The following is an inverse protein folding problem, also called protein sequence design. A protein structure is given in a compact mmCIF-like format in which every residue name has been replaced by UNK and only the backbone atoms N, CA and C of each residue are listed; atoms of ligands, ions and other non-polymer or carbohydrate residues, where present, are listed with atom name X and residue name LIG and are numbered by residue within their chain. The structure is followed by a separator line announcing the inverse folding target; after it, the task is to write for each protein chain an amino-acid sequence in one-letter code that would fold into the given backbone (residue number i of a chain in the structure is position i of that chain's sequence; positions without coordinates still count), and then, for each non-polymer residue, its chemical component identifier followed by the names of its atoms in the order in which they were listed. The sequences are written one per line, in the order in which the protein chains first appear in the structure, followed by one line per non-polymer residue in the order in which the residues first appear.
data_IF_143961098022
#
_entry.id   IF_143961098022
#
_cell.length_a   1.000
_cell.length_b   1.000
_cell.length_c   1.000
_cell.angle_alpha   90.00
_cell.angle_beta   90.00
_cell.angle_gamma   90.00
#
_symmetry.space_group_name_H-M   'P 1'
#
loop_
_entity.id
_entity.type
_entity.pdbx_description
1 polymer ?
#
# COMPACT_ATOMS: atom_id res chain seq x y z
N UNK A 1 8.56 3.45 -7.37
CA UNK A 1 7.58 4.91 -8.47
C UNK A 1 8.36 5.10 -9.17
N UNK A 2 9.58 5.53 -8.21
CA UNK A 2 11.03 6.09 -8.82
C UNK A 2 11.65 5.57 -9.94
N UNK A 3 11.89 4.08 -9.65
CA UNK A 3 12.37 3.28 -10.52
C UNK A 3 11.40 3.17 -11.91
N UNK A 4 10.04 3.42 -11.66
CA UNK A 4 8.92 3.36 -12.98
C UNK A 4 9.11 4.30 -13.74
N UNK A 5 8.89 5.64 -13.49
CA UNK A 5 9.22 6.94 -13.93
C UNK A 5 10.87 6.55 -14.97
N UNK A 6 11.67 6.33 -13.90
CA UNK A 6 13.33 6.51 -14.26
C UNK A 6 13.42 5.81 -15.64
N UNK A 7 12.79 4.34 -15.41
CA UNK A 7 12.91 3.43 -16.93
C UNK A 7 12.04 3.46 -17.94
N UNK A 8 11.09 4.23 -17.54
CA UNK A 8 10.04 4.26 -18.39
C UNK A 8 10.54 5.74 -19.44
N UNK A 9 11.82 6.48 -19.36
CA UNK A 9 12.39 7.53 -19.55
C UNK A 9 13.36 7.03 -20.38
N UNK A 10 14.05 5.99 -20.40
CA UNK A 10 15.16 5.13 -20.39
C UNK A 10 16.34 5.31 -19.67
N UNK A 11 16.33 5.87 -18.83
CA UNK A 11 17.31 5.40 -17.87
C UNK A 11 17.68 3.76 -17.03
N UNK A 12 18.78 3.59 -17.06
CA UNK A 12 19.59 2.08 -16.64
C UNK A 12 19.23 2.64 -15.23
N UNK A 13 18.08 1.96 -14.61
CA UNK A 13 17.88 1.61 -13.26
C UNK A 13 18.34 0.29 -12.81
N UNK A 14 18.66 0.58 -11.82
CA UNK A 14 19.22 -0.22 -10.61
C UNK A 14 18.51 -0.22 -9.16
N UNK A 15 17.62 -0.97 -8.24
CA UNK A 15 17.00 -0.89 -7.40
C UNK A 15 18.24 -1.78 -6.24
N UNK A 16 18.58 -1.40 -5.01
CA UNK A 16 19.40 -1.87 -4.21
C UNK A 16 18.16 -1.98 -3.04
N UNK A 17 17.85 -3.09 -2.34
CA UNK A 17 17.02 -3.30 -1.16
C UNK A 17 17.40 -4.11 -0.46
N UNK A 18 17.30 -3.97 1.02
CA UNK A 18 17.96 -4.58 2.19
C UNK A 18 17.07 -5.61 2.51
N UNK A 19 15.77 -5.76 2.09
CA UNK A 19 14.68 -6.90 2.45
C UNK A 19 15.08 -7.88 0.85
N UNK A 20 14.54 -8.90 1.19
CA UNK A 20 14.09 -10.01 0.16
C UNK A 20 13.28 -9.91 -1.03
N UNK A 21 13.12 -8.72 -0.51
CA UNK A 21 11.01 -8.16 -2.08
C UNK A 21 11.57 -6.54 -2.01
N UNK A 22 10.68 -6.35 -2.81
CA UNK A 22 10.16 -4.83 -2.72
C UNK A 22 8.89 -4.48 -2.55
N UNK A 23 8.73 -3.03 -2.61
CA UNK A 23 7.25 -2.76 -2.08
C UNK A 23 6.98 -3.07 -0.57
N UNK A 24 7.70 -3.40 0.20
CA UNK A 24 7.55 -3.36 1.59
C UNK A 24 6.46 -4.43 2.02
N UNK A 25 5.33 -4.18 2.69
CA UNK A 25 4.36 -5.15 3.29
C UNK A 25 3.35 -5.57 2.29
N UNK A 26 3.46 -5.25 0.86
CA UNK A 26 1.97 -5.57 0.18
C UNK A 26 2.13 -6.63 0.28
N UNK A 27 1.30 -8.08 -0.68
CA UNK A 27 1.25 -8.89 -1.15
C UNK A 27 2.44 -9.31 -1.89
N UNK A 28 2.98 -10.37 -1.10
CA UNK A 28 4.35 -10.82 -1.92
C UNK A 28 4.21 -11.52 -3.28
N UNK A 29 3.69 -12.27 -3.40
CA UNK A 29 3.15 -12.66 -4.97
C UNK A 29 3.17 -11.77 -6.11
N UNK A 30 2.31 -10.29 -5.76
CA UNK A 30 1.52 -9.25 -6.30
C UNK A 30 2.77 -8.54 -6.58
N UNK A 31 4.13 -7.98 -5.73
CA UNK A 31 4.93 -7.90 -5.51
C UNK A 31 6.19 -8.41 -6.67
N UNK A 32 6.27 -9.75 -6.42
CA UNK A 32 7.25 -10.79 -7.03
C UNK A 32 6.84 -10.32 -8.45
N UNK A 33 5.49 -10.64 -8.80
CA UNK A 33 5.13 -10.19 -10.18
C UNK A 33 5.66 -8.88 -11.07
N UNK A 34 5.45 -7.48 -10.02
CA UNK A 34 5.61 -6.46 -10.50
C UNK A 34 7.12 -6.26 -10.80
N UNK A 35 8.21 -6.97 -9.69
CA UNK A 35 9.63 -7.13 -9.76
C UNK A 35 9.93 -7.70 -11.34
N UNK A 36 9.41 -8.90 -11.43
CA UNK A 36 9.27 -9.66 -12.40
C UNK A 36 9.17 -8.54 -14.32
N UNK A 37 7.91 -7.67 -14.12
CA UNK A 37 7.15 -6.94 -14.94
C UNK A 37 8.84 -6.07 -15.30
N UNK A 38 9.41 -4.95 -14.22
CA UNK A 38 10.60 -4.53 -14.70
C UNK A 38 11.65 -4.98 -14.46
N UNK A 39 11.90 -6.15 -14.35
CA UNK A 39 13.35 -6.91 -14.66
C UNK A 39 13.47 -7.29 -16.17
N UNK A 40 12.00 -7.27 -16.99
CA UNK A 40 11.71 -7.54 -18.54
C UNK A 40 11.65 -6.62 -18.98
N UNK A 41 11.90 -5.01 -18.16
CA UNK A 41 12.07 -3.78 -18.73
C UNK A 41 13.24 -3.60 -18.53
N UNK A 42 14.46 -4.19 -18.31
CA UNK A 42 15.72 -3.86 -17.75
C UNK A 42 15.75 -3.31 -16.60
N UNK A 43 15.58 -3.29 -15.67
CA UNK A 43 15.43 -2.81 -14.36
C UNK A 43 16.50 -3.91 -13.60
N UNK A 44 17.39 -3.57 -12.68
CA UNK A 44 18.01 -4.94 -12.24
C UNK A 44 17.81 -4.38 -10.51
N UNK A 45 17.13 -5.47 -9.89
CA UNK A 45 16.67 -5.56 -8.32
C UNK A 45 18.15 -6.41 -7.42
N UNK A 46 19.00 -5.89 -6.49
CA UNK A 46 19.73 -6.37 -5.65
C UNK A 46 19.22 -6.29 -4.59
N UNK A 47 18.12 -7.48 -4.37
CA UNK A 47 17.86 -7.55 -3.02
C UNK A 47 18.46 -8.59 -1.77
N UNK A 48 18.44 -8.15 -0.99
CA UNK A 48 19.21 -8.93 0.70
C UNK A 48 20.30 -8.11 0.83
N UNK A 49 20.09 -7.11 -0.08
CA UNK A 49 21.52 -5.89 -0.01
C UNK A 49 21.60 -5.09 0.55
N UNK A 50 22.23 -4.69 1.44
CA UNK A 50 22.46 -3.34 2.74
C UNK A 50 23.60 -2.53 2.43
N UNK A 51 23.36 -1.21 1.63
CA UNK A 51 23.65 0.06 1.46
C UNK A 51 24.33 0.58 2.43
N UNK A 52 25.93 0.40 2.47
CA UNK A 52 26.58 1.17 3.22
C UNK A 52 27.41 2.37 3.14
N UNK A 53 27.37 3.16 1.90
CA UNK A 53 28.00 4.14 1.69
C UNK A 53 27.31 4.85 0.42
N UNK A 54 26.91 6.01 0.09
CA UNK A 54 26.90 6.55 -1.18
C UNK A 54 28.37 7.31 -1.25
N UNK A 55 28.77 7.00 -2.42
CA UNK A 55 30.25 7.96 -3.03
C UNK A 55 30.00 8.89 -3.94
N UNK A 56 31.19 9.23 -4.29
CA UNK A 56 30.48 10.21 -5.86
C UNK A 56 30.37 9.38 -7.18
N UNK A 57 30.71 8.03 -7.27
CA UNK A 57 30.92 7.44 -8.43
C UNK A 57 29.94 6.44 -8.21
N UNK A 58 28.88 6.83 -6.82
CA UNK A 58 27.72 5.42 -7.20
C UNK A 58 27.71 5.14 -5.62
N UNK A 59 27.44 3.69 -5.30
CA UNK A 59 27.01 2.83 -4.06
C UNK A 59 27.10 1.84 -3.75
N UNK A 60 28.11 1.90 -2.44
CA UNK A 60 28.28 0.62 -1.63
C UNK A 60 27.27 -0.59 -1.10
N UNK A 61 27.05 -1.33 -1.07
CA UNK A 61 26.48 -2.47 -0.38
C UNK A 61 27.65 -3.69 -0.10
N UNK A 62 26.87 -4.33 1.04
CA UNK A 62 27.00 -5.20 1.33
C UNK A 62 26.23 -6.54 1.24
N UNK A 63 25.95 -7.84 0.77
CA UNK A 63 25.60 -9.02 0.04
C UNK A 63 26.51 -9.98 0.67
N UNK A 64 25.61 -10.82 1.48
CA UNK A 64 27.01 -12.38 1.65
C UNK A 64 28.02 -12.09 2.02
N UNK A 65 27.90 -11.11 2.90
CA UNK A 65 28.95 -10.46 3.25
C UNK A 65 30.76 -10.17 2.52
N UNK A 66 30.07 -9.76 1.32
CA UNK A 66 30.68 -9.10 0.23
C UNK A 66 30.52 -7.66 0.16
N UNK A 67 31.50 -6.77 -0.28
CA UNK A 67 31.27 -5.44 -0.76
C UNK A 67 31.17 -5.00 -1.87
N UNK A 68 30.33 -4.49 -2.24
CA UNK A 68 30.21 -4.17 -3.53
C UNK A 68 29.57 -2.75 -4.02
N UNK A 69 30.56 -2.08 -5.34
CA UNK A 69 30.64 -0.89 -5.82
C UNK A 69 29.29 -0.79 -6.77
N UNK A 70 28.09 0.05 -6.88
CA UNK A 70 27.70 0.07 -8.50
C UNK A 70 27.57 1.15 -8.32
N UNK A 71 28.16 1.11 -9.90
CA UNK A 71 28.85 3.22 -10.43
C UNK A 71 26.90 3.38 -10.79
N UNK A 72 26.59 4.54 -10.75
CA UNK A 72 25.84 5.36 -10.68
C UNK A 72 26.15 6.92 -10.96
N UNK A 73 25.05 7.25 -12.11
CA UNK A 73 25.54 9.34 -12.30
C UNK A 73 24.58 9.99 -11.44
N UNK A 74 23.41 9.25 -10.71
CA UNK A 74 22.30 9.72 -9.95
C UNK A 74 21.87 8.57 -8.73
N UNK A 75 21.59 8.99 -7.76
CA UNK A 75 21.29 8.29 -6.34
C UNK A 75 20.30 8.97 -5.85
N UNK A 76 19.25 8.28 -5.86
CA UNK A 76 17.89 8.56 -5.21
C UNK A 76 17.70 7.50 -3.87
N UNK A 77 17.32 8.23 -2.60
CA UNK A 77 17.64 8.15 -1.53
C UNK A 77 15.52 7.58 -1.13
N UNK A 78 15.06 6.49 -0.89
CA UNK A 78 14.37 5.98 -0.94
C UNK A 78 13.65 5.00 0.05
N UNK A 79 14.62 5.14 1.13
CA UNK A 79 14.31 4.13 2.55
C UNK A 79 13.30 4.12 3.45
N UNK A 80 12.65 4.95 3.19
CA UNK A 80 11.26 5.29 3.89
C UNK A 80 11.31 6.69 4.42
N UNK A 81 10.38 6.62 5.46
CA UNK A 81 9.77 7.82 6.52
C UNK A 81 9.76 7.57 7.87
N UNK A 82 10.16 9.16 8.34
CA UNK A 82 9.69 9.01 9.91
C UNK A 82 8.86 10.06 9.79
N UNK A 83 7.79 10.29 11.15
CA UNK A 83 7.48 11.53 11.84
C UNK A 83 8.57 12.96 11.82
N UNK A 84 8.14 13.92 11.51
CA UNK A 84 9.30 15.04 11.70
C UNK A 84 8.52 15.80 12.74
N UNK A 85 8.73 15.69 14.10
CA UNK A 85 8.48 15.87 15.45
C UNK A 85 9.75 17.04 15.77
N UNK A 86 10.67 17.21 15.55
CA UNK A 86 11.60 17.91 15.84
C UNK A 86 11.76 19.19 16.12
N UNK A 87 12.15 19.82 16.84
CA UNK A 87 11.86 21.60 17.39
C UNK A 87 10.54 22.04 16.62
N UNK A 88 9.49 21.05 16.86
CA UNK A 88 8.22 22.13 17.73
C UNK A 88 7.87 22.43 18.75
N UNK A 89 8.49 21.75 19.49
CA UNK A 89 8.80 22.43 21.15
C UNK A 89 7.21 21.70 21.76
N UNK A 90 7.19 20.10 21.32
CA UNK A 90 6.42 19.49 21.62
C UNK A 90 6.91 19.17 23.41
N UNK A 91 8.15 18.80 23.40
CA UNK A 91 8.81 18.76 25.29
C UNK A 91 8.05 19.79 26.17
N UNK A 92 7.64 20.98 25.83
CA UNK A 92 7.49 22.25 26.48
C UNK A 92 5.88 22.20 26.70
N UNK A 93 5.13 21.18 26.13
CA UNK A 93 3.59 21.48 26.88
C UNK A 93 3.32 19.88 26.86
N UNK A 94 4.79 19.10 27.02
CA UNK A 94 4.23 17.97 27.59
C UNK A 94 4.00 16.55 26.31
N UNK A 95 3.60 16.96 25.32
CA UNK A 95 2.83 15.73 24.11
C UNK A 95 4.13 14.51 24.20
N UNK A 96 2.82 13.75 24.30
CA UNK A 96 3.86 12.34 24.34
C UNK A 96 4.34 11.61 23.09
N UNK A 97 5.39 11.00 22.70
CA UNK A 97 5.81 10.40 21.53
C UNK A 97 6.15 9.10 21.37
N UNK A 98 6.30 8.54 20.80
CA UNK A 98 6.67 6.98 20.21
C UNK A 98 7.87 6.97 19.26
N UNK A 99 8.71 6.57 18.99
CA UNK A 99 9.40 6.42 18.29
C UNK A 99 9.41 7.85 17.46
N UNK A 100 9.78 9.15 17.44
CA UNK A 100 9.33 10.50 16.93
C UNK A 100 8.34 10.80 16.92
N UNK A 101 6.83 9.81 16.39
CA UNK A 101 5.85 9.89 16.31
C UNK A 101 4.78 10.72 17.52
N UNK A 102 3.59 11.50 17.44
CA UNK A 102 3.10 11.94 18.14
C UNK A 102 2.18 11.29 18.42
N UNK A 103 1.49 10.56 19.90
CA UNK A 103 0.49 9.49 20.53
C UNK A 103 -0.65 10.10 20.02
N UNK A 104 -2.10 9.45 19.42
CA UNK A 104 -2.78 10.00 19.34
C UNK A 104 -3.78 8.89 20.12
N UNK A 105 -4.81 9.18 20.30
CA UNK A 105 -6.04 8.08 20.34
C UNK A 105 -7.13 8.12 19.05
N UNK A 106 -8.13 7.46 19.34
CA UNK A 106 -9.15 7.36 18.06
C UNK A 106 -10.00 8.72 17.44
N UNK A 107 -9.77 9.47 18.59
CA UNK A 107 -10.66 10.76 18.25
C UNK A 107 -9.26 11.99 17.67
N UNK A 108 -7.84 11.78 17.36
CA UNK A 108 -6.71 12.25 16.99
C UNK A 108 -6.03 12.68 18.44
N UNK A 109 -6.72 13.06 19.47
CA UNK A 109 -6.20 13.60 20.49
C UNK A 109 -4.73 13.36 20.79
N UNK A 110 -4.26 14.15 21.68
CA UNK A 110 -2.90 13.78 22.30
C UNK A 110 -2.86 14.00 23.51
N UNK A 111 -2.22 13.19 24.23
CA UNK A 111 -2.52 13.20 25.87
C UNK A 111 -2.76 14.26 26.42
N UNK A 112 -2.44 15.68 25.49
CA UNK A 112 -2.57 17.14 26.32
C UNK A 112 -3.91 17.50 25.86
N UNK A 113 -4.60 18.35 26.78
CA UNK A 113 -5.91 18.34 26.62
C UNK A 113 -5.95 19.72 25.44
N UNK A 114 -7.02 19.53 24.70
CA UNK A 114 -7.00 20.75 23.60
C UNK A 114 -5.82 20.37 22.00
N UNK A 115 -4.87 19.89 22.54
CA UNK A 115 -4.21 19.19 21.23
C UNK A 115 -4.24 18.22 20.42
N UNK A 116 -4.17 18.33 19.29
CA UNK A 116 -4.43 16.74 18.15
C UNK A 116 -3.20 16.94 17.16
N UNK A 117 -3.23 15.86 16.40
CA UNK A 117 -2.35 15.62 15.83
C UNK A 117 -2.78 14.51 14.41
N UNK A 118 -2.72 15.02 13.31
CA UNK A 118 -3.22 14.48 12.02
C UNK A 118 -2.34 14.03 10.78
N UNK A 119 -2.33 13.28 10.36
CA UNK A 119 -1.13 13.07 9.34
C UNK A 119 0.31 12.01 9.62
N UNK A 120 1.03 12.77 9.27
CA UNK A 120 2.35 11.58 8.93
C UNK A 120 2.66 11.92 10.33
N UNK A 121 2.46 13.36 10.69
CA UNK A 121 3.21 13.53 12.66
C UNK A 121 2.98 12.63 13.26
N UNK A 122 1.74 11.37 13.63
CA UNK A 122 1.39 11.07 14.13
C UNK A 122 2.15 9.40 14.30
N UNK A 123 2.49 8.91 12.75
CA UNK A 123 3.11 7.97 12.67
C UNK A 123 2.63 6.72 12.23
N UNK A 124 0.90 6.63 11.95
CA UNK A 124 0.24 5.82 11.98
C UNK A 124 -0.10 5.22 10.41
N UNK A 125 -0.46 6.17 9.57
CA UNK A 125 -0.49 6.13 8.44
C UNK A 125 -0.33 6.98 7.47
N UNK A 126 1.17 6.88 6.57
CA UNK A 126 2.15 8.27 6.22
C UNK A 126 1.55 8.49 4.58
N UNK A 127 -0.30 8.74 4.48
CA UNK A 127 -0.92 9.08 3.28
C UNK A 127 -1.58 9.75 3.37
N UNK A 128 -1.68 10.45 2.27
CA UNK A 128 -2.32 12.08 2.18
C UNK A 128 -3.90 12.12 2.59
N UNK A 129 -4.81 10.86 1.74
CA UNK A 129 -5.81 10.71 1.99
C UNK A 129 -6.58 10.19 3.43
N UNK A 130 -5.24 9.79 4.11
CA UNK A 130 -5.29 9.42 5.56
C UNK A 130 -5.39 10.80 6.37
N UNK A 131 -4.30 11.68 6.21
CA UNK A 131 -4.33 12.86 6.38
C UNK A 131 -5.44 13.85 6.44
N UNK A 132 -6.38 13.65 5.61
CA UNK A 132 -7.56 14.19 5.37
C UNK A 132 -8.77 13.58 6.86
N UNK A 133 -8.61 12.33 6.59
CA UNK A 133 -9.74 11.63 7.10
C UNK A 133 -9.24 11.72 8.77
N UNK A 134 -8.22 12.02 9.22
CA UNK A 134 -7.26 12.15 10.28
C UNK A 134 -8.02 13.50 11.08
N UNK A 135 -7.49 15.10 10.48
CA UNK A 135 -8.15 16.42 10.51
C UNK A 135 -9.64 16.28 10.34
N UNK A 136 -10.49 15.58 9.30
CA UNK A 136 -11.55 15.29 9.78
C UNK A 136 -12.31 14.69 11.20
N UNK A 137 -11.88 13.63 11.67
CA UNK A 137 -12.21 13.45 12.95
C UNK A 137 -11.57 13.86 13.87
N UNK A 138 -10.62 14.96 13.90
CA UNK A 138 -10.12 15.94 15.11
C UNK A 138 -10.83 17.32 14.67
N UNK A 139 -11.80 17.32 13.61
CA UNK A 139 -12.42 18.67 14.22
C UNK A 139 -13.66 18.48 14.41
N UNK A 140 -14.00 17.13 14.44
CA UNK A 140 -15.44 16.85 14.31
C UNK A 140 -15.56 16.79 15.97
N UNK A 141 -14.47 15.76 16.32
CA UNK A 141 -14.19 15.81 18.12
C UNK A 141 -14.28 17.20 18.86
N UNK A 142 -13.50 18.15 18.25
CA UNK A 142 -13.54 19.33 18.54
C UNK A 142 -14.82 20.34 18.53
N UNK A 143 -15.69 19.65 17.65
CA UNK A 143 -16.90 20.28 17.63
C UNK A 143 -18.03 19.99 18.15
N UNK A 144 -18.01 18.96 18.94
CA UNK A 144 -18.48 17.64 19.56
C UNK A 144 -19.30 17.26 19.09
N UNK A 145 -18.97 16.87 17.52
CA UNK A 145 -19.53 15.76 16.67
C UNK A 145 -19.40 14.03 17.38
N UNK A 146 -19.88 12.82 17.10
CA UNK A 146 -19.59 11.73 17.80
C UNK A 146 -18.44 11.02 15.91
N UNK A 147 -17.87 11.15 16.12
CA UNK A 147 -16.65 10.42 15.35
C UNK A 147 -15.26 9.69 15.80
N UNK A 148 -14.57 8.68 14.79
CA UNK A 148 -13.17 8.63 15.25
C UNK A 148 -12.32 7.72 13.82
N UNK A 149 -11.05 7.09 14.34
CA UNK A 149 -10.68 7.24 13.42
C UNK A 149 -10.46 5.99 13.07
N UNK A 150 -10.89 5.15 11.93
CA UNK A 150 -10.19 3.22 11.53
C UNK A 150 -9.62 3.11 10.28
N UNK A 151 -8.72 2.62 10.59
CA UNK A 151 -7.47 1.93 10.03
C UNK A 151 -7.66 0.98 8.86
N UNK A 152 -8.73 0.19 8.87
CA UNK A 152 -8.61 -1.19 8.59
C UNK A 152 -9.63 -1.35 7.24
N UNK A 153 -9.70 -0.08 6.77
CA UNK A 153 -9.95 -0.29 4.70
C UNK A 153 -9.31 1.10 4.51
N UNK A 154 -8.32 1.45 4.71
CA UNK A 154 -7.28 2.73 4.55
C UNK A 154 -6.55 1.81 2.98
N UNK A 155 -7.07 2.15 1.58
CA UNK A 155 -6.39 2.00 0.79
C UNK A 155 -5.11 3.18 0.41
N UNK A 156 -4.12 1.81 -0.20
CA UNK A 156 -2.66 2.48 -0.72
C UNK A 156 -2.41 1.96 -1.94
N UNK A 157 -1.92 3.03 -2.62
CA UNK A 157 -1.43 2.57 -4.17
C UNK A 157 -0.23 2.76 -4.17
N UNK A 158 0.87 2.09 -5.09
CA UNK A 158 2.13 2.09 -5.36
C UNK A 158 2.17 2.61 -6.74
N UNK A 159 2.06 3.46 -7.43
CA UNK A 159 1.92 4.54 -8.70
C UNK A 159 3.25 3.90 -9.78
N UNK A 160 2.88 2.67 -10.00
CA UNK A 160 3.65 2.09 -10.97
C UNK A 160 3.27 1.67 -12.02
N UNK A 161 4.00 1.46 -13.34
CA UNK A 161 3.44 0.84 -14.26
C UNK A 161 3.29 -0.74 -14.89
N UNK A 162 2.39 -1.68 -14.27
CA UNK A 162 0.96 -1.65 -13.95
C UNK A 162 0.96 -0.96 -12.28
N UNK A 163 0.07 -0.41 -11.73
CA UNK A 163 -0.39 0.30 -10.57
C UNK A 163 -0.18 -1.22 -9.38
N UNK A 164 0.14 -0.86 -8.32
CA UNK A 164 -0.07 -2.48 -7.45
C UNK A 164 -0.84 -1.27 -6.17
N UNK A 165 -2.46 -1.63 -6.01
CA UNK A 165 -3.27 -1.40 -4.75
C UNK A 165 -3.55 -2.24 -4.17
N UNK A 166 -3.94 -1.78 -2.77
CA UNK A 166 -4.15 -2.52 -1.77
C UNK A 166 -5.35 -2.07 -0.57
N UNK A 167 -6.39 -2.88 0.24
CA UNK A 167 -7.13 -2.56 0.88
C UNK A 167 -7.27 -3.39 2.13
N UNK A 168 -7.22 -3.10 3.10
CA UNK A 168 -7.36 -4.01 4.18
C UNK A 168 -6.62 -5.35 4.22
N UNK A 169 -6.95 -6.84 4.64
CA UNK A 169 -5.81 -7.48 4.73
C UNK A 169 -5.35 -8.22 3.64
N UNK A 170 -4.07 -8.76 3.60
CA UNK A 170 -3.72 -9.40 2.85
C UNK A 170 -3.99 -11.27 3.55
N UNK A 171 -3.41 -12.09 2.58
CA UNK A 171 -2.89 -13.16 2.91
C UNK A 171 -2.36 -13.46 4.25
N UNK A 172 -1.09 -12.40 4.32
CA UNK A 172 -0.12 -12.57 5.12
C UNK A 172 -0.49 -12.06 6.37
N UNK A 173 -1.27 -10.65 6.62
CA UNK A 173 -1.35 -9.85 7.70
C UNK A 173 -2.65 -10.75 8.33
N UNK A 174 -3.94 -12.10 7.39
CA UNK A 174 -5.45 -12.48 8.05
C UNK A 174 -4.35 -13.29 8.72
N UNK A 175 -3.13 -14.36 7.95
CA UNK A 175 -2.74 -15.17 8.54
C UNK A 175 -2.08 -15.15 10.36
N UNK A 176 -1.49 -14.00 10.47
CA UNK A 176 -0.67 -13.12 11.60
C UNK A 176 -1.39 -12.62 12.57
N UNK A 177 -2.80 -12.67 12.15
CA UNK A 177 -4.19 -12.04 13.24
C UNK A 177 -4.85 -13.33 13.35
N UNK A 178 -4.31 -15.09 12.77
CA UNK A 178 -5.26 -15.78 13.32
C UNK A 178 -6.72 -15.61 12.12
N UNK A 179 -6.99 -15.13 11.60
CA UNK A 179 -8.36 -15.21 10.36
C UNK A 179 -8.15 -16.46 9.55
N UNK A 180 -9.69 -16.78 10.00
CA UNK A 180 -10.06 -18.13 8.60
C UNK A 180 -10.47 -17.54 7.54
N UNK A 181 -9.84 -17.56 6.33
CA UNK A 181 -10.10 -16.43 4.83
C UNK A 181 -10.30 -17.72 4.15
N UNK A 182 -10.65 -17.72 3.11
CA UNK A 182 -10.96 -17.51 1.67
C UNK A 182 -10.21 -16.71 0.60
N UNK A 183 -8.79 -17.14 0.12
CA UNK A 183 -8.44 -16.02 -1.07
C UNK A 183 -8.84 -16.71 -2.61
N UNK A 184 -9.21 -15.62 -2.74
CA UNK A 184 -9.52 -15.74 -4.29
C UNK A 184 -8.70 -15.07 -4.98
N UNK A 185 -7.68 -15.54 -5.62
CA UNK A 185 -6.77 -15.01 -6.91
C UNK A 185 -7.14 -15.25 -8.23
N UNK A 186 -7.86 -13.68 -9.13
CA UNK A 186 -7.99 -14.13 -10.37
C UNK A 186 -7.07 -13.29 -11.44
N UNK A 187 -6.24 -13.80 -12.47
CA UNK A 187 -5.93 -13.01 -13.69
C UNK A 187 -6.45 -12.14 -13.96
N UNK A 188 -5.95 -10.86 -14.54
CA UNK A 188 -7.03 -9.32 -15.04
C UNK A 188 -7.49 -10.02 -16.26
N UNK A 189 -7.02 -11.07 -16.90
CA UNK A 189 -7.67 -11.13 -18.01
C UNK A 189 -9.37 -11.69 -17.87
N UNK A 190 -9.82 -11.98 -16.64
CA UNK A 190 -11.21 -12.05 -16.54
C UNK A 190 -11.75 -10.96 -16.77
N UNK A 191 -11.58 -9.30 -16.75
CA UNK A 191 -11.81 -8.42 -17.14
C UNK A 191 -11.46 -8.43 -19.18
N UNK A 192 -12.27 -8.33 -19.72
CA UNK A 192 -12.53 -8.31 -21.36
C UNK A 192 -11.85 -6.64 -21.71
N UNK A 193 -11.87 -5.25 -20.88
CA UNK A 193 -11.65 -4.34 -20.80
C UNK A 193 -9.90 -4.43 -20.62
N UNK A 194 -10.02 -4.67 -19.74
CA UNK A 194 -8.49 -5.05 -19.08
C UNK A 194 -7.44 -5.61 -20.60
N UNK A 195 -8.31 -6.15 -21.38
CA UNK A 195 -7.44 -7.51 -22.02
C UNK A 195 -7.51 -6.68 -23.36
N UNK A 196 -8.49 -5.87 -23.57
CA UNK A 196 -8.19 -5.09 -24.70
C UNK A 196 -7.49 -3.68 -24.63
N UNK A 197 -6.80 -3.40 -23.41
CA UNK A 197 -5.96 -2.14 -23.28
C UNK A 197 -4.42 -2.75 -22.90
N UNK A 198 -4.36 -4.22 -22.64
CA UNK A 198 -2.93 -4.54 -22.04
C UNK A 198 -2.78 -5.87 -23.05
N UNK A 199 -2.32 -5.70 -24.22
CA UNK A 199 -1.87 -6.43 -25.00
C UNK A 199 -0.65 -7.77 -24.20
N UNK A 200 -1.00 -9.42 -24.02
CA UNK A 200 -0.44 -10.14 -22.95
C UNK A 200 -0.69 -9.75 -21.35
N UNK A 201 -1.27 -8.83 -21.45
CA UNK A 201 -1.60 -8.52 -19.46
C UNK A 201 -1.72 -9.41 -18.47
N UNK A 202 -0.62 -9.11 -17.57
CA UNK A 202 0.28 -9.87 -16.54
C UNK A 202 -0.39 -9.51 -15.34
N UNK A 203 -1.77 -9.37 -15.28
CA UNK A 203 -2.15 -8.24 -13.95
C UNK A 203 -3.17 -9.50 -13.11
N UNK A 204 -3.09 -9.25 -12.22
CA UNK A 204 -4.26 -10.16 -10.85
C UNK A 204 -4.74 -9.45 -9.63
N UNK A 205 -5.71 -10.00 -9.41
CA UNK A 205 -6.38 -9.42 -8.80
C UNK A 205 -6.95 -10.29 -7.23
N UNK A 206 -6.79 -10.02 -6.10
CA UNK A 206 -6.76 -11.23 -5.38
C UNK A 206 -8.40 -10.05 -4.18
N UNK A 207 -9.06 -11.09 -4.03
CA UNK A 207 -10.22 -10.74 -2.64
C UNK A 207 -10.02 -11.55 -1.66
N UNK A 208 -9.95 -11.23 -0.67
CA UNK A 208 -9.50 -11.97 0.53
C UNK A 208 -11.19 -11.77 1.71
N UNK A 209 -11.49 -13.02 2.07
CA UNK A 209 -12.96 -13.08 2.71
C UNK A 209 -12.76 -13.76 3.70
N UNK A 210 -13.62 -13.05 4.60
CA UNK A 210 -13.01 -14.07 6.31
C UNK A 210 -14.69 -15.42 5.99
N UNK A 211 -14.04 -16.35 6.49
CA UNK A 211 -15.21 -17.67 6.17
C UNK A 211 -16.17 -18.02 6.70
N UNK A 212 -15.88 -17.06 8.06
CA UNK A 212 -16.91 -17.45 8.87
C UNK A 212 -18.09 -16.48 8.60
N UNK A 213 -17.92 -15.11 8.54
CA UNK A 213 -19.06 -14.04 8.38
C UNK A 213 -19.26 -14.13 6.76
N UNK A 214 -18.20 -14.83 6.00
CA UNK A 214 -18.57 -14.29 4.27
C UNK A 214 -17.84 -12.52 4.20
N UNK A 215 -17.99 -12.43 5.34
CA UNK A 215 -17.56 -10.72 4.80
C UNK A 215 -15.63 -10.64 3.92
N UNK A 216 -16.22 -9.64 2.86
CA UNK A 216 -14.87 -8.82 2.17
C UNK A 216 -14.48 -8.43 3.14
N UNK A 217 -12.74 -9.21 3.59
CA UNK A 217 -12.25 -8.00 4.36
C UNK A 217 -10.60 -7.57 3.76
N UNK A 218 -10.67 -7.39 2.45
CA UNK A 218 -9.46 -7.13 2.08
C UNK A 218 -9.51 -7.27 0.32
N UNK A 219 -8.96 -6.64 -0.42
CA UNK A 219 -8.51 -6.79 -1.67
C UNK A 219 -7.10 -6.20 -2.40
N UNK A 220 -6.61 -6.91 -3.00
CA UNK A 220 -4.98 -6.36 -3.48
C UNK A 220 -5.29 -6.53 -4.93
N UNK A 221 -4.25 -5.58 -6.08
CA UNK A 221 -4.51 -5.81 -7.33
C UNK A 221 -3.08 -5.13 -7.95
N UNK A 222 -2.88 -5.79 -8.71
CA UNK A 222 -1.73 -5.34 -10.26
C UNK A 222 -2.45 -5.74 -11.29
N UNK A 223 -2.80 -3.94 -11.74
CA UNK A 223 -2.94 -3.79 -12.94
C UNK A 223 -3.33 -2.60 -13.21
N UNK A 224 -3.40 -1.89 -14.58
CA UNK A 224 -4.11 -0.72 -14.19
C UNK A 224 -5.11 -0.16 -13.75
N UNK A 225 -5.84 1.20 -13.68
CA UNK A 225 -6.33 1.87 -13.15
C UNK A 225 -7.18 0.64 -11.54
N UNK A 226 -5.89 -0.13 -11.13
CA UNK A 226 -5.60 -0.38 -9.77
C UNK A 226 -6.24 0.82 -8.46
N UNK A 227 -5.35 1.89 -8.78
CA UNK A 227 -6.02 3.02 -7.93
C UNK A 227 -7.11 3.44 -8.21
N UNK A 228 -8.44 3.32 -9.07
CA UNK A 228 -9.16 3.83 -9.32
C UNK A 228 -10.50 2.73 -8.70
N UNK A 229 -10.28 1.60 -9.15
CA UNK A 229 -11.36 0.64 -8.59
C UNK A 229 -11.31 -0.13 -7.04
N UNK A 230 -9.98 0.37 -6.65
CA UNK A 230 -9.66 -0.30 -5.54
C UNK A 230 -10.69 0.52 -4.27
N UNK A 231 -10.97 2.07 -4.56
CA UNK A 231 -11.79 2.82 -3.60
C UNK A 231 -13.02 1.75 -3.77
N UNK A 232 -13.38 1.02 -4.71
CA UNK A 232 -14.97 0.17 -4.16
C UNK A 232 -14.81 -0.89 -3.30
N UNK A 233 -13.51 -1.23 -3.15
CA UNK A 233 -13.10 -2.74 -2.65
C UNK A 233 -12.95 -2.01 -1.13
N UNK A 234 -12.53 -0.69 -0.76
CA UNK A 234 -12.67 -0.09 -0.04
C UNK A 234 -13.68 0.09 1.27
N UNK A 235 -15.05 0.79 -0.01
CA UNK A 235 -16.49 0.78 0.32
C UNK A 235 -16.64 -0.22 0.83
N UNK A 236 -16.43 -1.91 0.51
CA UNK A 236 -17.15 -3.35 0.75
C UNK A 236 -16.13 -3.49 2.27
N UNK A 237 -14.90 -3.18 2.44
CA UNK A 237 -14.31 -3.57 3.53
C UNK A 237 -15.08 -2.77 4.92
N UNK A 238 -15.11 -0.99 4.53
CA UNK A 238 -14.99 -0.38 5.45
C UNK A 238 -16.44 -0.72 5.99
N UNK A 239 -17.24 -0.91 4.87
CA UNK A 239 -19.37 -0.98 5.57
C UNK A 239 -19.34 -2.76 6.14
N UNK A 240 -18.22 -3.43 6.15
CA UNK A 240 -18.36 -5.15 6.58
C UNK A 240 -19.15 -5.57 5.57
N UNK A 241 -19.24 -5.47 4.22
CA UNK A 241 -20.18 -6.15 2.76
C UNK A 241 -20.02 -7.96 3.00
N UNK A 242 -21.21 -8.64 3.32
CA UNK A 242 -20.87 -10.06 2.83
C UNK A 242 -20.79 -10.33 1.03
N UNK A 243 -20.07 -11.31 0.91
CA UNK A 243 -20.19 -11.44 -0.58
C UNK A 243 -21.48 -11.75 -1.32
N UNK A 244 -22.70 -12.03 -0.81
CA UNK A 244 -23.52 -12.17 -0.95
C UNK A 244 -23.96 -11.16 -1.65
N UNK A 245 -23.82 -9.91 -0.56
CA UNK A 245 -24.19 -8.56 -0.81
C UNK A 245 -23.51 -8.21 -1.64
N UNK A 246 -22.26 -7.97 -2.59
CA UNK A 246 -21.24 -7.83 -3.23
C UNK A 246 -21.97 -8.54 -4.46
N UNK A 247 -22.07 -9.11 -4.51
CA UNK A 247 -22.49 -10.31 -6.02
C UNK A 247 -24.22 -9.75 -5.99
N UNK A 248 -25.13 -8.98 -5.42
CA UNK A 248 -26.12 -7.96 -5.65
C UNK A 248 -25.95 -6.48 -6.38
N UNK A 249 -24.55 -6.14 -6.41
CA UNK A 249 -24.66 -5.05 -6.67
C UNK A 249 -24.08 -4.65 -8.33
N UNK A 250 -24.41 -4.16 -9.27
CA UNK A 250 -24.55 -3.80 -10.58
C UNK A 250 -23.32 -3.76 -10.78
N UNK A 251 -22.35 -4.04 -11.87
CA UNK A 251 -20.93 -3.24 -12.01
C UNK A 251 -21.70 -2.62 -13.63
N UNK A 252 -20.55 -1.94 -13.74
CA UNK A 252 -20.93 -1.27 -15.02
C UNK A 252 -19.54 -1.90 -16.27
N UNK A 253 -20.49 -2.67 -17.31
CA UNK A 253 -19.58 -3.37 -18.59
C UNK A 253 -19.68 -2.77 -19.48
N UNK A 254 -18.44 -2.86 -20.40
CA UNK A 254 -17.07 -3.17 -19.70
C UNK A 254 -16.39 -2.24 -19.24
N UNK A 255 -15.80 -2.65 -17.67
CA UNK A 255 -14.58 -1.87 -17.05
C UNK A 255 -13.47 -3.24 -16.75
N UNK A 256 -12.53 -2.35 -16.20
CA UNK A 256 -11.30 -2.96 -15.42
C UNK A 256 -11.80 -3.09 -13.63
N UNK A 257 -12.41 -2.54 -13.82
CA UNK A 257 -12.76 -2.73 -11.96
C UNK A 257 -14.02 -4.11 -11.67
N UNK A 258 -14.60 -4.30 -12.99
CA UNK A 258 -16.06 -5.35 -12.97
C UNK A 258 -15.18 -6.72 -12.58
N UNK A 259 -13.47 -6.58 -12.16
CA UNK A 259 -12.89 -7.89 -11.85
C UNK A 259 -13.11 -8.34 -10.74
N UNK A 260 -13.23 -7.17 -9.67
CA UNK A 260 -14.08 -7.19 -8.17
C UNK A 260 -15.14 -8.12 -8.12
N UNK A 261 -16.61 -7.79 -8.86
CA UNK A 261 -17.41 -9.05 -9.24
C UNK A 261 -16.91 -10.16 -9.52
N UNK A 262 -15.88 -10.51 -10.48
CA UNK A 262 -15.70 -11.83 -10.85
C UNK A 262 -15.08 -12.76 -10.05
N UNK A 263 -14.29 -11.96 -9.36
CA UNK A 263 -13.49 -12.18 -8.14
C UNK A 263 -14.66 -13.05 -6.63
N UNK A 264 -15.62 -12.22 -6.58
CA UNK A 264 -17.01 -12.53 -5.66
C UNK A 264 -17.44 -13.11 -6.28
N UNK A 265 -17.95 -13.44 -7.28
CA UNK A 265 -18.53 -14.63 -7.57
C UNK A 265 -18.00 -16.07 -7.76
N UNK A 266 -16.42 -15.95 -7.27
CA UNK A 266 -15.36 -17.32 -7.23
C UNK A 266 -15.10 -17.54 -6.37
N UNK A 267 -15.49 -16.59 -5.43
CA UNK A 267 -15.34 -17.07 -4.03
C UNK A 267 -16.26 -17.90 -3.60
N UNK A 268 -16.38 -19.18 -3.31
CA UNK A 268 -17.05 -20.13 -2.03
C UNK A 268 -16.79 -20.12 -0.45
#
# INVERSE_FOLDING_TARGET
EMASYFNSIGSAVTVIEMLDHIAGENDAELTALLQKNYEKRGVRFLLGARVTEITETGVRYEKEGEAVLVAADKVLLSIGRRANTAELGLERIGVALERDAIVTDAHMRTNVSGVYAAGDVNGKSMLAHTAYREAEVAVNDIMGVADEMRYHAVPAVVYTNPELASVGETEATAKRKGLDITAVKLPMRFSGRYLAENEGGDGVAKLIVERGTQRVIGMQALANYASEFISTAAVFVEAGMTLEQVRKIIFPHPTVGEIIREAAWQAE
#
